data_IF_884296116296
#
_entry.id   IF_884296116296
#
_cell.length_a   1.000
_cell.length_b   1.000
_cell.length_c   1.000
_cell.angle_alpha   90.00
_cell.angle_beta   90.00
_cell.angle_gamma   90.00
#
_symmetry.space_group_name_H-M   'P 1'
#
loop_
_entity.id
_entity.type
_entity.pdbx_description
1 polymer ?
#
# COMPACT_ATOMS: atom_id res chain seq x y z
N UNK A 1 2.97 -44.41 -10.78
CA UNK A 1 3.34 -42.71 -10.54
C UNK A 1 2.69 -41.51 -10.73
N UNK A 2 1.96 -41.85 -10.14
CA UNK A 2 1.90 -40.44 -9.13
C UNK A 2 1.08 -39.16 -9.45
N UNK A 3 -0.38 -38.95 -10.27
CA UNK A 3 -0.97 -38.16 -10.36
C UNK A 3 -1.36 -37.33 -8.74
N UNK A 4 -0.59 -36.70 -8.34
CA UNK A 4 -1.23 -35.92 -6.87
C UNK A 4 -1.99 -34.78 -7.34
N UNK A 5 -3.45 -35.11 -6.41
CA UNK A 5 -4.55 -34.48 -6.62
C UNK A 5 -4.99 -32.89 -6.01
N UNK A 6 -3.49 -32.46 -6.01
CA UNK A 6 -3.34 -30.83 -5.82
C UNK A 6 -2.56 -30.03 -6.82
N UNK A 7 -3.18 -29.82 -7.88
CA UNK A 7 -2.67 -28.83 -8.41
C UNK A 7 -3.36 -27.68 -7.72
N UNK A 8 -3.24 -27.04 -6.91
CA UNK A 8 -2.96 -25.69 -6.62
C UNK A 8 -1.85 -24.96 -7.29
N UNK A 9 -2.65 -24.10 -8.34
CA UNK A 9 -1.87 -23.58 -9.29
C UNK A 9 -1.98 -22.22 -8.68
N UNK A 10 -0.89 -22.24 -7.72
CA UNK A 10 -0.51 -20.78 -6.83
C UNK A 10 0.76 -20.09 -7.63
N UNK A 11 1.23 -20.28 -8.08
CA UNK A 11 2.00 -19.63 -9.39
C UNK A 11 0.97 -18.85 -10.77
N UNK A 12 -0.09 -19.25 -11.03
CA UNK A 12 -1.12 -18.06 -11.12
C UNK A 12 -1.67 -17.21 -10.56
N UNK A 13 -1.79 -17.57 -9.38
CA UNK A 13 -2.27 -16.09 -8.49
C UNK A 13 -1.38 -15.34 -8.37
N UNK A 14 -0.18 -15.50 -8.80
CA UNK A 14 1.31 -14.53 -9.09
C UNK A 14 0.87 -14.12 -10.00
N UNK A 15 -0.39 -14.42 -11.03
CA UNK A 15 -0.67 -13.95 -12.21
C UNK A 15 -0.16 -12.36 -12.69
N UNK A 16 1.13 -12.11 -13.36
CA UNK A 16 1.21 -10.84 -13.34
C UNK A 16 1.60 -9.50 -12.24
N UNK A 17 2.15 -8.69 -11.71
CA UNK A 17 2.11 -7.61 -10.84
C UNK A 17 0.80 -6.55 -11.82
N UNK A 18 0.21 -6.21 -11.54
CA UNK A 18 -0.76 -5.46 -12.02
C UNK A 18 0.31 -3.73 -11.89
N UNK A 19 0.00 -3.23 -12.64
CA UNK A 19 1.48 -1.87 -12.97
C UNK A 19 0.45 -0.77 -12.70
N UNK A 20 -0.12 -1.07 -11.64
CA UNK A 20 -1.12 0.03 -11.21
C UNK A 20 -0.88 1.55 -11.26
N UNK A 21 0.37 2.22 -11.29
CA UNK A 21 0.56 3.47 -11.74
C UNK A 21 0.52 3.50 -12.78
N UNK A 22 0.44 2.78 -14.09
CA UNK A 22 -0.41 2.53 -15.07
C UNK A 22 -1.63 2.50 -15.60
N UNK A 23 -2.21 1.90 -14.61
CA UNK A 23 -3.94 1.98 -14.50
C UNK A 23 -4.25 2.98 -14.10
N UNK A 24 -3.22 4.39 -13.06
CA UNK A 24 -4.13 4.75 -12.69
C UNK A 24 -3.54 6.30 -13.39
N UNK A 25 -2.41 6.06 -14.43
CA UNK A 25 -1.97 7.20 -15.84
C UNK A 25 -1.44 7.99 -15.20
N UNK A 26 -0.75 7.64 -13.93
CA UNK A 26 0.33 8.22 -13.09
C UNK A 26 1.98 7.92 -13.06
N UNK A 27 2.52 9.05 -12.84
CA UNK A 27 4.15 9.01 -12.68
C UNK A 27 4.13 7.70 -11.30
N UNK A 28 5.70 7.09 -11.52
CA UNK A 28 5.84 6.70 -10.27
C UNK A 28 6.59 7.44 -9.37
N UNK A 29 6.50 8.91 -9.56
CA UNK A 29 6.79 10.06 -8.59
C UNK A 29 5.95 11.09 -8.02
N UNK A 30 4.80 10.46 -8.76
CA UNK A 30 3.22 11.26 -8.65
C UNK A 30 3.52 11.57 -6.86
N UNK A 31 2.63 12.46 -6.60
CA UNK A 31 2.28 12.79 -5.56
C UNK A 31 0.71 12.60 -4.68
N UNK A 32 0.48 12.70 -3.44
CA UNK A 32 -0.76 12.07 -3.37
C UNK A 32 -1.82 13.07 -3.77
N UNK A 33 -1.63 14.08 -3.81
CA UNK A 33 -2.61 15.23 -4.62
C UNK A 33 -3.26 14.62 -6.36
N UNK A 34 -1.69 14.25 -7.03
CA UNK A 34 -2.13 13.79 -8.16
C UNK A 34 -2.91 12.51 -8.76
N UNK A 35 -2.40 11.44 -7.77
CA UNK A 35 -3.22 10.40 -7.90
C UNK A 35 -4.51 10.38 -7.41
N UNK A 36 -5.02 11.23 -6.13
CA UNK A 36 -6.21 11.42 -5.83
C UNK A 36 -6.82 11.95 -6.87
N UNK A 37 -6.05 13.29 -7.90
CA UNK A 37 -6.97 13.66 -8.88
C UNK A 37 -7.14 13.21 -10.12
N UNK A 38 -6.50 11.78 -10.76
CA UNK A 38 -6.33 11.31 -11.54
C UNK A 38 -7.15 9.74 -11.34
N UNK A 39 -7.20 9.52 -10.12
CA UNK A 39 -8.59 9.01 -9.71
C UNK A 39 -9.89 9.44 -9.76
N UNK A 40 -10.12 10.23 -9.22
CA UNK A 40 -11.37 10.88 -10.00
C UNK A 40 -11.24 11.51 -11.16
N UNK A 41 -10.38 11.64 -11.92
CA UNK A 41 -11.05 11.97 -13.47
C UNK A 41 -11.31 10.26 -14.45
N UNK A 42 -10.67 9.27 -13.85
CA UNK A 42 -10.40 7.90 -14.59
C UNK A 42 -12.06 7.54 -13.79
N UNK A 43 -12.44 7.66 -12.24
CA UNK A 43 -13.78 6.95 -12.15
C UNK A 43 -14.74 8.14 -12.69
N UNK A 44 -14.77 9.08 -12.90
CA UNK A 44 -15.69 9.71 -13.88
C UNK A 44 -16.14 9.41 -15.30
N UNK A 45 -14.90 8.83 -16.12
CA UNK A 45 -14.92 8.87 -17.61
C UNK A 45 -15.29 7.35 -17.43
N UNK A 46 -15.40 6.61 -16.45
CA UNK A 46 -15.44 4.87 -16.78
C UNK A 46 -17.07 4.70 -15.47
N UNK A 47 -17.61 5.86 -15.21
CA UNK A 47 -18.63 5.51 -14.29
C UNK A 47 -19.75 4.50 -14.93
N UNK A 48 -20.46 4.01 -14.59
CA UNK A 48 -21.13 2.57 -14.80
C UNK A 48 -22.43 3.10 -15.38
N UNK A 49 -22.95 4.68 -14.80
CA UNK A 49 -24.24 5.28 -15.61
C UNK A 49 -24.10 5.76 -16.74
N UNK A 50 -22.99 6.23 -17.09
CA UNK A 50 -22.50 6.56 -18.52
C UNK A 50 -22.28 5.21 -19.75
N UNK A 51 -22.08 4.11 -18.93
CA UNK A 51 -21.23 2.93 -19.77
C UNK A 51 -22.50 1.37 -19.17
N UNK A 52 -23.74 1.76 -18.90
CA UNK A 52 -25.05 0.72 -18.23
C UNK A 52 -24.39 -0.11 -19.33
N UNK A 53 -24.09 -0.60 -20.68
CA UNK A 53 -24.09 -1.29 -21.82
C UNK A 53 -22.52 -2.27 -21.91
N UNK A 54 -21.60 -1.76 -20.99
CA UNK A 54 -20.28 -2.12 -21.47
C UNK A 54 -19.82 -2.99 -20.15
N UNK A 55 -19.93 -3.79 -20.25
CA UNK A 55 -18.94 -4.76 -18.94
C UNK A 55 -17.50 -4.59 -19.00
N UNK A 56 -17.03 -4.18 -20.14
CA UNK A 56 -15.56 -3.54 -19.82
C UNK A 56 -15.51 -2.32 -18.76
N UNK A 57 -16.50 -1.31 -19.04
CA UNK A 57 -16.28 -0.19 -18.05
C UNK A 57 -16.06 -0.51 -16.68
N UNK A 58 -17.45 -1.69 -16.75
CA UNK A 58 -17.42 -2.31 -14.83
C UNK A 58 -15.89 -2.62 -14.70
N UNK A 59 -15.05 -3.59 -15.00
CA UNK A 59 -13.73 -4.37 -15.35
C UNK A 59 -12.86 -2.80 -15.17
N UNK A 60 -12.84 -2.40 -16.05
CA UNK A 60 -12.04 -0.67 -15.20
C UNK A 60 -11.83 -0.44 -14.70
N UNK A 61 -13.23 -0.15 -13.87
CA UNK A 61 -13.61 0.51 -12.69
C UNK A 61 -13.20 -0.18 -11.48
N UNK A 62 -12.92 -1.28 -11.52
CA UNK A 62 -13.07 -1.94 -10.65
C UNK A 62 -11.20 -2.25 -10.70
N UNK A 63 -10.18 -2.12 -11.89
CA UNK A 63 -9.15 -2.08 -11.40
C UNK A 63 -8.22 -1.10 -11.09
N UNK A 64 -8.87 0.45 -11.72
CA UNK A 64 -9.19 1.30 -10.67
C UNK A 64 -9.16 1.46 -9.19
N UNK A 65 -10.09 1.07 -9.00
CA UNK A 65 -10.95 0.99 -7.32
C UNK A 65 -9.69 0.09 -6.53
N UNK A 66 -9.11 -1.07 -7.26
CA UNK A 66 -8.06 -1.84 -6.66
C UNK A 66 -7.09 -0.77 -6.07
N UNK A 67 -6.32 -0.41 -7.75
CA UNK A 67 -5.13 0.43 -7.46
C UNK A 67 -5.09 1.45 -6.23
N UNK A 68 -6.05 2.04 -6.23
CA UNK A 68 -6.13 3.17 -5.32
C UNK A 68 -6.58 2.72 -4.03
N UNK A 69 -7.08 1.66 -3.61
CA UNK A 69 -7.22 0.72 -2.42
C UNK A 69 -5.71 0.26 -1.65
N UNK A 70 -5.01 -0.50 -2.61
CA UNK A 70 -3.61 -0.52 -2.41
C UNK A 70 -2.53 0.54 -1.95
N UNK A 71 -2.90 1.50 -2.98
CA UNK A 71 -2.30 2.68 -2.77
C UNK A 71 -2.31 3.51 -1.29
N UNK A 72 -3.40 3.50 -1.15
CA UNK A 72 -4.23 4.71 0.18
C UNK A 72 -3.77 3.38 1.22
N UNK A 73 -3.73 2.09 1.31
CA UNK A 73 -3.47 1.48 2.44
C UNK A 73 -1.86 1.50 2.97
N UNK A 74 -1.36 1.50 1.74
CA UNK A 74 0.28 1.51 1.62
C UNK A 74 0.31 3.06 2.11
N UNK A 75 -0.09 4.24 1.88
CA UNK A 75 -0.30 5.20 2.60
C UNK A 75 -0.30 5.56 3.98
N UNK A 76 -1.50 5.13 4.59
CA UNK A 76 -1.81 4.53 6.01
C UNK A 76 -0.83 4.05 6.97
N UNK A 77 -0.13 2.92 5.97
CA UNK A 77 0.79 1.92 6.35
C UNK A 77 2.27 2.96 6.85
N UNK A 78 2.58 4.07 5.79
CA UNK A 78 3.74 4.73 6.25
C UNK A 78 3.44 5.78 6.93
N UNK A 79 2.40 6.22 7.24
CA UNK A 79 2.06 7.33 8.29
C UNK A 79 1.81 6.39 9.80
N UNK A 80 1.83 5.29 9.52
CA UNK A 80 2.09 4.76 10.71
C UNK A 80 3.11 3.99 11.08
N UNK A 81 4.10 3.66 10.39
CA UNK A 81 5.79 3.72 10.46
C UNK A 81 6.20 4.85 10.96
N UNK A 82 5.97 6.20 10.65
CA UNK A 82 7.00 7.40 11.34
C UNK A 82 6.07 7.41 12.73
N UNK A 83 5.26 6.72 13.34
CA UNK A 83 4.73 7.06 14.77
C UNK A 83 5.58 5.90 15.47
N UNK A 84 5.48 4.38 14.70
CA UNK A 84 6.36 3.30 15.14
C UNK A 84 7.83 4.07 15.47
N UNK A 85 8.67 4.54 14.49
CA UNK A 85 9.89 4.49 14.57
C UNK A 85 10.30 5.97 15.22
N UNK A 86 9.63 6.96 15.45
CA UNK A 86 9.28 7.89 16.61
C UNK A 86 9.36 7.51 17.95
N UNK A 87 8.62 6.58 18.52
CA UNK A 87 8.02 6.01 19.72
C UNK A 87 9.41 5.17 20.38
N UNK A 88 10.19 4.14 19.02
CA UNK A 88 11.18 3.34 19.19
C UNK A 88 12.54 4.23 19.46
N UNK A 89 12.69 5.41 18.68
CA UNK A 89 13.71 6.33 19.04
C UNK A 89 13.41 7.06 20.58
N UNK A 90 12.01 7.55 21.23
CA UNK A 90 11.70 8.13 22.59
C UNK A 90 12.12 6.82 23.52
N UNK A 91 12.07 5.90 22.95
CA UNK A 91 12.18 4.35 24.26
C UNK A 91 13.39 4.42 24.37
N UNK A 92 14.57 4.34 23.65
CA UNK A 92 16.11 3.84 23.10
C UNK A 92 16.48 5.55 24.04
N UNK A 93 15.98 6.50 23.69
CA UNK A 93 16.40 7.87 24.71
C UNK A 93 16.09 7.62 25.91
N UNK A 94 14.70 7.18 26.26
CA UNK A 94 14.50 7.22 27.80
C UNK A 94 15.09 5.88 28.79
N UNK A 95 16.06 4.71 27.98
CA UNK A 95 16.72 3.89 28.04
C UNK A 95 18.21 4.07 28.43
N UNK A 96 18.72 5.12 27.51
CA UNK A 96 20.44 5.51 27.75
C UNK A 96 20.35 6.37 28.83
N UNK A 97 19.43 7.35 29.38
CA UNK A 97 19.46 8.00 30.61
C UNK A 97 19.59 7.35 31.89
N UNK A 98 19.08 6.10 31.61
CA UNK A 98 18.78 4.64 32.88
C UNK A 98 20.18 4.45 33.00
N UNK A 99 20.69 4.11 31.90
CA UNK A 99 22.25 3.72 31.83
C UNK A 99 23.20 4.37 32.33
N UNK A 100 22.74 5.80 32.18
CA UNK A 100 24.02 6.72 32.48
C UNK A 100 23.77 6.70 33.84
N UNK A 101 22.85 7.00 34.25
CA UNK A 101 22.08 6.82 36.11
C UNK A 101 22.96 5.62 36.92
N UNK A 102 22.67 4.50 36.17
CA UNK A 102 22.84 3.26 36.84
C UNK A 102 24.55 3.08 36.73
N UNK A 103 25.47 3.93 35.38
CA UNK A 103 26.64 3.94 35.62
C UNK A 103 27.18 4.39 36.56
N UNK A 104 26.63 6.35 37.13
CA UNK A 104 27.34 6.24 38.01
C UNK A 104 27.54 5.47 39.31
N UNK A 105 26.15 5.11 39.67
CA UNK A 105 25.97 4.41 41.36
C UNK A 105 27.07 2.77 41.31
N UNK A 106 27.34 2.51 40.11
CA UNK A 106 28.82 1.23 39.94
C UNK A 106 30.32 2.07 40.39
N UNK A 107 30.21 3.09 40.15
CA UNK A 107 31.51 3.75 40.49
C UNK A 107 31.67 4.69 41.87
N UNK A 108 30.98 4.54 42.28
CA UNK A 108 31.30 4.85 44.08
C UNK A 108 31.02 2.93 45.01
#
# INVERSE_FOLDING_TARGET
QHESPFDFDFLSLLSKPKDYYKIMEVDYDAKEDEIRSSYIRLALKWHPDKHKDQDSATSKFQEINEAYQDWSSFLAFRSQTRACLVAFHEYIAKNTEWISEVRQCFQS
#
